data_IF_937490545346
#
_entry.id   IF_937490545346
#
_cell.length_a   1.000
_cell.length_b   1.000
_cell.length_c   1.000
_cell.angle_alpha   90.00
_cell.angle_beta   90.00
_cell.angle_gamma   90.00
#
_symmetry.space_group_name_H-M   'P 1'
#
loop_
_entity.id
_entity.type
_entity.pdbx_description
1 polymer ?
#
# COMPACT_ATOMS: atom_id res chain seq x y z
N UNK A 1 42.09 -50.91 -30.45
CA UNK A 1 41.22 -51.76 -29.74
C UNK A 1 41.63 -52.17 -28.61
N UNK A 2 41.17 -52.62 -27.58
CA UNK A 2 39.55 -51.80 -27.01
C UNK A 2 39.91 -51.22 -26.17
N UNK A 3 39.34 -50.84 -24.45
CA UNK A 3 38.01 -51.18 -24.21
C UNK A 3 37.61 -50.04 -23.22
N UNK A 4 36.59 -49.78 -23.42
CA UNK A 4 35.50 -48.97 -22.44
C UNK A 4 35.28 -49.71 -20.33
N UNK A 5 35.30 -48.93 -19.63
CA UNK A 5 35.58 -49.18 -18.19
C UNK A 5 34.48 -48.39 -18.08
N UNK A 6 33.12 -48.39 -16.92
CA UNK A 6 32.35 -47.67 -16.54
C UNK A 6 32.58 -47.06 -15.25
N UNK A 7 32.49 -46.10 -14.71
CA UNK A 7 32.69 -45.96 -13.39
C UNK A 7 31.14 -45.60 -13.31
N UNK A 8 30.69 -46.24 -11.93
CA UNK A 8 29.40 -46.24 -11.26
C UNK A 8 28.79 -44.82 -10.57
N UNK A 9 27.07 -44.66 -11.26
CA UNK A 9 26.43 -43.64 -10.80
C UNK A 9 26.45 -44.09 -8.73
N UNK A 10 26.56 -43.44 -7.89
CA UNK A 10 25.78 -43.76 -6.27
C UNK A 10 24.53 -42.81 -6.68
N UNK A 11 23.68 -43.98 -5.67
CA UNK A 11 22.22 -43.89 -5.36
C UNK A 11 22.20 -42.97 -3.88
N UNK A 12 21.67 -42.18 -4.29
CA UNK A 12 21.43 -41.48 -2.84
C UNK A 12 20.07 -41.25 -2.96
N UNK A 13 19.85 -42.15 -1.24
CA UNK A 13 18.74 -42.28 -0.51
C UNK A 13 17.50 -40.71 0.01
N UNK A 14 16.24 -40.77 -0.54
CA UNK A 14 15.76 -40.09 -0.05
C UNK A 14 15.94 -39.93 1.63
N UNK A 15 16.08 -38.34 2.29
CA UNK A 15 16.14 -37.89 3.75
C UNK A 15 15.43 -37.39 3.48
N UNK A 16 14.43 -37.17 3.94
CA UNK A 16 13.49 -36.02 4.80
C UNK A 16 13.39 -34.62 5.57
N UNK A 17 14.17 -33.90 4.35
CA UNK A 17 14.39 -32.31 5.07
C UNK A 17 13.27 -31.30 5.08
N UNK A 18 12.91 -31.05 6.29
CA UNK A 18 11.91 -29.35 6.12
C UNK A 18 12.33 -28.19 5.01
N UNK A 19 11.43 -28.35 4.43
CA UNK A 19 11.69 -27.11 3.42
C UNK A 19 11.65 -26.18 4.52
N UNK A 20 12.68 -24.79 4.47
CA UNK A 20 12.85 -23.46 5.09
C UNK A 20 11.90 -22.27 5.04
N UNK A 21 12.01 -21.74 5.85
CA UNK A 21 10.92 -20.63 5.86
C UNK A 21 11.47 -20.12 4.73
N UNK A 22 10.46 -19.43 3.88
CA UNK A 22 10.73 -18.40 2.75
C UNK A 22 11.85 -17.16 3.21
N UNK A 23 12.44 -17.35 2.50
CA UNK A 23 13.50 -15.77 2.47
C UNK A 23 12.96 -15.12 1.22
N UNK A 24 12.34 -14.04 2.38
CA UNK A 24 11.88 -12.80 1.31
C UNK A 24 12.35 -12.02 0.85
N UNK A 25 13.69 -12.43 -0.09
CA UNK A 25 14.70 -11.68 -0.61
C UNK A 25 13.86 -10.09 -1.35
N UNK A 26 13.49 -9.00 -0.59
CA UNK A 26 13.37 -7.99 -1.22
C UNK A 26 14.80 -7.64 -1.32
N UNK A 27 14.46 -7.56 -2.79
CA UNK A 27 15.48 -7.19 -4.01
C UNK A 27 14.83 -5.40 -3.25
N UNK A 28 16.09 -4.70 -2.54
CA UNK A 28 16.17 -3.24 -2.59
C UNK A 28 16.23 -2.95 -4.06
N UNK A 29 15.47 -2.54 -4.35
CA UNK A 29 15.18 -2.01 -6.02
C UNK A 29 16.03 -0.61 -5.65
N UNK A 30 16.92 -0.22 -6.90
CA UNK A 30 17.44 1.07 -6.56
C UNK A 30 17.02 2.35 -6.33
N UNK A 31 16.54 2.84 -5.25
CA UNK A 31 15.95 3.55 -4.70
C UNK A 31 16.48 5.09 -5.47
N UNK A 32 16.08 5.53 -6.01
CA UNK A 32 16.57 6.75 -6.75
C UNK A 32 16.50 7.84 -5.81
N UNK A 33 17.81 8.71 -5.58
CA UNK A 33 17.97 9.71 -5.16
C UNK A 33 17.97 11.23 -5.84
N UNK A 34 16.98 11.90 -5.91
CA UNK A 34 17.28 12.88 -7.02
C UNK A 34 18.31 13.98 -6.55
N UNK A 35 18.93 14.45 -7.65
CA UNK A 35 20.12 15.34 -7.12
C UNK A 35 19.73 16.99 -6.38
N UNK A 36 18.82 16.89 -6.66
CA UNK A 36 17.64 18.18 -6.15
C UNK A 36 17.72 18.00 -4.75
N UNK A 37 17.88 17.72 -4.07
CA UNK A 37 17.82 17.11 -2.54
C UNK A 37 18.97 17.97 -1.79
N UNK A 38 20.37 17.83 -2.72
CA UNK A 38 21.25 18.72 -1.91
C UNK A 38 20.77 20.35 -2.07
N UNK A 39 19.62 20.96 -2.31
CA UNK A 39 18.86 22.06 -2.04
C UNK A 39 18.55 22.76 -0.74
N UNK A 40 18.01 21.18 -0.30
CA UNK A 40 17.23 21.46 1.20
C UNK A 40 18.47 21.46 2.10
N UNK A 41 19.76 21.30 2.29
CA UNK A 41 20.37 21.59 3.32
C UNK A 41 21.68 22.33 2.66
N UNK A 42 21.07 23.63 1.63
CA UNK A 42 21.95 24.33 1.04
C UNK A 42 23.70 23.51 0.74
N UNK A 43 23.96 22.64 0.22
CA UNK A 43 25.24 21.78 -0.31
C UNK A 43 25.55 21.97 -1.59
N UNK A 44 26.43 22.00 -1.69
CA UNK A 44 26.85 22.35 -3.30
C UNK A 44 26.32 21.09 -4.33
N UNK A 45 25.33 21.57 -5.84
CA UNK A 45 25.01 20.75 -6.29
C UNK A 45 25.63 19.44 -6.95
N UNK A 46 27.06 19.76 -6.93
CA UNK A 46 27.69 18.34 -7.18
C UNK A 46 28.41 17.23 -6.24
N UNK A 47 27.51 17.68 -4.88
CA UNK A 47 27.87 16.67 -3.82
C UNK A 47 26.53 15.33 -4.20
N UNK A 48 27.64 14.34 -3.61
CA UNK A 48 26.91 12.75 -4.17
C UNK A 48 25.39 13.05 -3.49
N UNK A 49 24.32 12.98 -4.29
CA UNK A 49 22.93 12.50 -3.39
C UNK A 49 22.72 12.46 -2.07
N UNK A 50 23.22 10.63 -2.24
CA UNK A 50 23.29 10.32 -0.88
C UNK A 50 23.85 11.02 0.18
N UNK A 51 25.32 11.62 0.33
CA UNK A 51 25.75 12.86 1.50
C UNK A 51 24.53 13.67 1.60
N UNK A 52 23.92 14.26 0.58
CA UNK A 52 22.82 14.89 0.76
C UNK A 52 21.85 14.24 1.84
N UNK A 53 21.38 13.48 0.99
CA UNK A 53 19.90 12.73 1.72
C UNK A 53 20.83 12.21 3.45
N UNK A 54 21.98 11.84 3.71
CA UNK A 54 22.30 11.81 5.02
C UNK A 54 21.91 13.22 5.93
N UNK A 55 22.52 14.03 5.28
CA UNK A 55 22.16 15.19 6.40
C UNK A 55 20.57 15.49 5.98
N UNK A 56 20.10 15.37 4.86
CA UNK A 56 18.68 15.66 5.86
C UNK A 56 17.98 14.70 6.49
N UNK A 57 18.41 13.36 6.51
CA UNK A 57 17.86 12.94 7.40
C UNK A 57 18.19 13.45 9.00
N UNK A 58 19.80 13.76 9.64
CA UNK A 58 19.88 14.52 10.39
C UNK A 58 18.85 15.69 10.84
N UNK A 59 18.70 16.28 10.06
CA UNK A 59 17.75 17.52 10.11
C UNK A 59 16.36 17.57 10.47
N UNK A 60 15.87 16.44 9.77
CA UNK A 60 14.81 15.84 9.85
C UNK A 60 14.33 15.11 11.08
N UNK A 61 15.55 14.16 11.69
CA UNK A 61 15.40 13.39 13.61
C UNK A 61 15.57 14.53 13.92
N UNK A 62 16.41 15.69 14.30
CA UNK A 62 16.95 16.89 14.31
C UNK A 62 15.49 17.77 15.03
N UNK A 63 14.71 18.17 13.42
CA UNK A 63 13.78 19.12 13.75
C UNK A 63 12.26 19.20 12.96
N UNK A 64 12.53 17.54 12.39
CA UNK A 64 10.87 17.37 11.60
C UNK A 64 11.31 17.98 10.52
N UNK A 65 12.44 18.77 10.20
CA UNK A 65 12.14 19.40 9.01
C UNK A 65 13.54 19.85 8.56
N UNK A 66 13.52 19.59 6.96
CA UNK A 66 14.48 20.01 6.32
C UNK A 66 14.11 20.82 5.10
N UNK A 67 13.97 22.23 4.61
CA UNK A 67 13.43 22.87 3.60
C UNK A 67 14.53 24.60 3.67
N UNK A 68 14.09 24.84 2.82
CA UNK A 68 15.04 26.33 2.18
C UNK A 68 14.32 27.29 3.34
N UNK A 69 15.45 28.02 3.69
CA UNK A 69 15.18 28.50 5.11
C UNK A 69 13.81 29.93 5.16
N UNK A 70 13.01 30.29 4.03
CA UNK A 70 11.99 31.13 4.04
C UNK A 70 11.02 30.47 4.08
N UNK A 71 10.67 28.52 3.76
CA UNK A 71 9.52 28.14 4.03
C UNK A 71 9.61 27.91 5.58
N UNK A 72 10.87 27.21 5.97
CA UNK A 72 10.93 26.71 7.52
C UNK A 72 9.91 27.40 8.84
N UNK A 73 9.21 29.07 8.61
CA UNK A 73 8.77 29.28 9.75
C UNK A 73 7.58 28.67 9.29
N UNK A 74 6.99 28.93 8.44
CA UNK A 74 5.84 28.46 7.95
C UNK A 74 5.49 27.19 8.18
N UNK A 75 6.49 26.02 7.70
CA UNK A 75 6.29 24.62 7.73
C UNK A 75 6.46 24.06 9.11
N UNK A 76 6.88 25.01 10.14
CA UNK A 76 7.07 24.40 11.27
C UNK A 76 5.79 24.48 11.79
N UNK A 77 4.84 25.57 12.08
CA UNK A 77 3.77 25.79 12.42
C UNK A 77 2.66 24.57 12.00
N UNK A 78 3.04 24.19 10.71
CA UNK A 78 1.95 22.93 10.35
C UNK A 78 2.46 21.47 10.88
N UNK A 79 3.55 21.43 11.27
CA UNK A 79 4.13 20.13 11.79
C UNK A 79 3.81 20.44 13.47
N UNK A 80 3.74 21.69 14.08
CA UNK A 80 3.13 21.38 15.63
C UNK A 80 1.69 21.52 15.34
N UNK A 81 1.05 21.85 14.56
CA UNK A 81 -0.43 21.63 14.49
C UNK A 81 -0.70 20.49 14.27
N UNK A 82 0.17 19.36 13.40
CA UNK A 82 0.43 17.71 13.31
C UNK A 82 0.33 17.43 14.59
N UNK A 83 1.36 17.51 15.05
CA UNK A 83 1.54 17.10 16.97
C UNK A 83 0.24 17.38 17.30
N UNK A 84 -0.64 18.46 17.52
CA UNK A 84 -1.61 18.61 17.94
C UNK A 84 -2.82 17.69 18.24
N UNK A 85 -2.71 17.18 16.51
CA UNK A 85 -3.77 16.78 15.98
C UNK A 85 -3.32 14.52 16.26
N UNK A 86 -2.04 14.94 16.91
CA UNK A 86 -1.25 13.03 16.95
C UNK A 86 -0.70 12.59 16.77
N UNK A 87 -0.02 13.24 15.43
CA UNK A 87 0.62 12.78 14.02
C UNK A 87 1.76 13.38 14.03
N UNK A 88 3.16 12.92 14.22
CA UNK A 88 4.86 13.34 13.84
C UNK A 88 4.56 13.42 12.23
N UNK A 89 4.24 14.59 11.64
CA UNK A 89 4.89 15.09 10.48
C UNK A 89 6.14 15.28 10.32
N UNK A 90 6.76 14.96 9.38
CA UNK A 90 7.95 15.07 9.25
C UNK A 90 8.09 15.43 7.39
N UNK A 91 8.93 16.96 7.06
CA UNK A 91 8.48 17.65 6.00
C UNK A 91 9.55 17.98 5.63
N UNK A 92 10.20 17.25 4.36
CA UNK A 92 11.14 17.82 3.37
C UNK A 92 10.64 18.95 2.07
N UNK A 93 11.71 19.93 1.61
CA UNK A 93 11.57 20.70 0.41
C UNK A 93 12.42 20.87 0.07
N UNK A 94 12.23 20.43 -1.59
CA UNK A 94 13.27 20.75 -2.65
C UNK A 94 12.89 21.75 -3.19
N UNK A 95 14.33 22.82 -3.88
CA UNK A 95 14.06 23.99 -4.28
C UNK A 95 13.46 23.74 -5.58
N UNK A 96 13.49 22.45 -6.47
CA UNK A 96 13.32 22.17 -7.69
C UNK A 96 12.84 20.81 -7.59
N UNK A 97 11.99 20.74 -8.94
CA UNK A 97 11.46 19.28 -9.28
C UNK A 97 12.68 18.23 -9.74
N UNK A 98 12.57 17.41 -9.67
CA UNK A 98 13.36 16.47 -10.18
C UNK A 98 12.25 15.97 -11.66
N UNK A 99 13.41 15.16 -12.69
CA UNK A 99 12.54 15.10 -13.59
C UNK A 99 11.67 14.05 -14.17
N UNK A 100 10.98 13.68 -12.92
CA UNK A 100 9.88 12.98 -12.82
C UNK A 100 9.59 13.20 -11.08
N UNK A 101 8.25 12.25 -11.20
CA UNK A 101 7.86 12.69 -9.51
C UNK A 101 7.77 11.99 -8.73
N UNK A 102 8.23 10.26 -9.15
CA UNK A 102 8.82 9.25 -8.31
C UNK A 102 9.56 9.24 -7.30
N UNK A 103 10.87 9.90 -7.55
CA UNK A 103 12.10 9.87 -6.76
C UNK A 103 11.45 10.71 -5.30
N UNK A 104 10.14 11.58 -5.34
CA UNK A 104 10.21 12.12 -3.70
C UNK A 104 9.86 10.91 -2.99
N UNK A 105 8.92 9.43 -3.78
CA UNK A 105 8.02 8.41 -2.84
C UNK A 105 8.93 7.67 -2.58
N UNK A 106 10.33 7.51 -3.07
CA UNK A 106 11.76 6.96 -3.11
C UNK A 106 12.40 7.59 -1.54
N UNK A 107 12.72 8.72 -2.03
CA UNK A 107 12.78 10.14 -0.61
C UNK A 107 12.06 9.76 1.02
N UNK A 108 10.74 10.04 0.48
CA UNK A 108 9.65 9.88 1.54
C UNK A 108 9.62 8.42 2.32
N UNK A 109 10.14 7.52 1.25
CA UNK A 109 10.02 6.15 2.06
C UNK A 109 11.70 5.68 2.85
N UNK A 110 12.80 6.27 1.92
CA UNK A 110 14.28 6.22 2.68
C UNK A 110 14.42 6.65 4.08
N UNK A 111 13.44 8.06 4.42
CA UNK A 111 13.47 8.62 5.41
C UNK A 111 12.30 8.39 6.52
N UNK A 112 11.18 7.37 5.83
CA UNK A 112 10.68 7.17 7.11
C UNK A 112 10.80 5.91 7.34
N UNK A 113 11.58 4.72 7.21
CA UNK A 113 12.28 3.81 6.91
C UNK A 113 12.90 3.95 8.76
N UNK A 114 13.44 5.31 8.72
CA UNK A 114 14.35 5.40 9.93
C UNK A 114 13.06 6.00 11.25
N UNK A 115 12.07 6.20 10.51
CA UNK A 115 10.83 6.96 11.74
C UNK A 115 9.80 5.80 11.67
N UNK A 116 9.56 5.06 12.03
CA UNK A 116 8.33 3.71 11.56
C UNK A 116 6.92 4.85 12.22
N UNK A 117 6.65 5.13 13.07
CA UNK A 117 5.91 5.84 13.77
C UNK A 117 5.28 7.31 12.93
N UNK A 118 6.36 7.84 12.02
CA UNK A 118 6.25 9.06 11.96
C UNK A 118 5.30 9.19 9.94
N UNK A 119 4.55 10.23 9.30
CA UNK A 119 3.98 10.31 8.14
C UNK A 119 5.36 11.57 7.94
N UNK A 120 5.47 11.37 6.87
CA UNK A 120 6.66 12.06 6.13
C UNK A 120 6.29 12.62 4.58
N UNK A 121 6.24 13.72 4.12
CA UNK A 121 6.27 14.74 2.94
C UNK A 121 7.42 15.19 2.72
N UNK A 122 7.08 14.55 1.56
CA UNK A 122 8.42 15.57 0.75
C UNK A 122 8.18 16.38 -0.51
N UNK A 123 8.20 17.38 -0.50
CA UNK A 123 7.54 18.53 -1.55
C UNK A 123 8.97 19.21 -2.55
N UNK A 124 8.28 19.27 -3.56
CA UNK A 124 9.14 20.06 -4.82
C UNK A 124 7.61 20.65 -5.64
N UNK A 125 8.07 21.94 -6.35
CA UNK A 125 7.52 22.76 -7.06
C UNK A 125 6.13 22.17 -7.62
N UNK A 126 5.80 21.70 -8.66
CA UNK A 126 5.05 20.73 -8.47
C UNK A 126 4.88 18.81 -8.48
N UNK A 127 5.58 18.63 -7.81
CA UNK A 127 5.77 17.14 -7.11
C UNK A 127 5.58 17.20 -6.09
N UNK A 128 4.73 15.76 -5.52
CA UNK A 128 4.95 15.20 -3.97
C UNK A 128 4.84 13.93 -4.04
N UNK A 129 5.67 13.72 -2.65
CA UNK A 129 5.78 12.12 -2.48
C UNK A 129 5.04 11.85 -1.50
N UNK A 130 5.16 11.03 -0.11
CA UNK A 130 4.70 10.37 0.92
C UNK A 130 4.56 9.35 1.37
N UNK A 131 5.00 9.16 2.74
CA UNK A 131 4.98 7.69 3.45
C UNK A 131 4.81 7.57 4.92
N UNK A 132 3.72 7.05 4.63
CA UNK A 132 3.10 6.92 6.67
C UNK A 132 2.74 5.12 6.67
N UNK A 133 2.92 4.83 7.83
CA UNK A 133 2.18 3.56 8.57
C UNK A 133 1.22 3.53 9.36
N UNK A 134 0.59 4.84 9.28
CA UNK A 134 -0.72 5.22 9.93
C UNK A 134 -1.66 5.36 9.16
N UNK A 135 -1.64 6.32 7.84
CA UNK A 135 -2.82 6.68 7.13
C UNK A 135 -2.61 5.26 5.88
N UNK A 136 -3.84 5.05 4.99
CA UNK A 136 -4.40 4.40 4.27
C UNK A 136 -3.84 5.20 2.79
N UNK A 137 -3.12 4.01 2.04
CA UNK A 137 -2.26 4.71 0.82
C UNK A 137 -3.14 5.68 -0.22
N UNK A 138 -4.68 5.41 -0.03
CA UNK A 138 -5.44 5.57 -0.79
C UNK A 138 -5.46 7.49 -0.19
N UNK A 139 -5.50 7.79 0.95
CA UNK A 139 -5.67 9.04 2.13
C UNK A 139 -4.55 9.60 1.67
N UNK A 140 -2.97 8.95 1.81
CA UNK A 140 -2.25 9.28 0.91
C UNK A 140 -1.99 10.11 -0.15
N UNK A 141 -2.45 9.18 -1.26
CA UNK A 141 -2.18 9.90 -2.82
C UNK A 141 -3.45 11.47 -2.71
N UNK A 142 -4.63 11.34 -2.08
CA UNK A 142 -5.59 11.94 -2.26
C UNK A 142 -5.10 13.46 -1.69
N UNK A 143 -3.97 13.37 -0.52
CA UNK A 143 -3.25 14.64 0.29
C UNK A 143 -1.97 14.96 -0.56
N UNK A 144 -1.56 13.73 -1.41
CA UNK A 144 -0.21 13.77 -2.47
C UNK A 144 -0.62 15.18 -3.60
N UNK A 145 -1.99 14.50 -4.37
CA UNK A 145 -2.72 15.13 -5.41
C UNK A 145 -2.94 16.73 -4.66
N UNK A 146 -3.84 16.72 -3.65
CA UNK A 146 -4.76 18.76 -2.77
C UNK A 146 -2.99 19.11 -2.62
N UNK A 147 -1.94 18.87 -2.72
CA UNK A 147 -0.94 19.40 -2.14
C UNK A 147 0.40 19.84 -3.10
N UNK A 148 -0.41 19.44 -4.62
CA UNK A 148 0.63 20.13 -5.60
C UNK A 148 0.00 21.44 -5.57
N UNK A 149 0.57 22.51 -4.83
CA UNK A 149 0.01 24.21 -5.14
C UNK A 149 1.09 24.76 -5.54
N UNK A 150 2.60 24.20 -5.55
CA UNK A 150 3.97 25.44 -5.64
C UNK A 150 3.62 25.91 -4.81
N UNK A 151 3.89 25.99 -3.58
CA UNK A 151 3.94 27.17 -2.19
C UNK A 151 3.90 26.15 -0.65
N UNK A 152 5.20 25.63 -0.57
CA UNK A 152 5.47 24.37 -0.16
C UNK A 152 4.40 24.18 1.23
N UNK A 153 4.64 25.72 2.05
CA UNK A 153 3.33 25.91 3.30
C UNK A 153 2.15 25.61 2.78
N UNK A 154 1.32 25.76 1.87
CA UNK A 154 0.19 25.68 1.54
C UNK A 154 0.20 24.02 0.92
N UNK A 155 0.94 23.79 0.55
CA UNK A 155 1.11 22.34 0.17
C UNK A 155 1.10 21.41 1.22
N UNK A 156 1.92 21.88 2.36
CA UNK A 156 1.79 21.26 3.97
C UNK A 156 0.30 21.14 4.45
N UNK A 157 -0.26 22.23 4.31
CA UNK A 157 -1.55 22.95 5.08
C UNK A 157 -2.39 22.01 4.42
N UNK A 158 -2.25 21.70 2.83
CA UNK A 158 -3.56 21.22 2.47
C UNK A 158 -3.34 19.26 2.50
N UNK A 159 -2.27 18.63 2.56
CA UNK A 159 -1.51 17.48 2.98
C UNK A 159 -2.18 16.91 3.87
N UNK A 160 -1.91 18.10 5.71
CA UNK A 160 -2.36 17.77 6.78
C UNK A 160 -4.30 18.16 6.74
N UNK A 161 -4.64 18.52 5.83
CA UNK A 161 -6.19 18.83 6.20
C UNK A 161 -6.75 17.55 5.59
N UNK A 162 -6.14 17.07 4.02
CA UNK A 162 -7.13 15.73 3.91
C UNK A 162 -6.50 14.54 4.82
N UNK A 163 -5.32 14.64 5.85
CA UNK A 163 -4.97 13.40 6.78
C UNK A 163 -6.26 13.40 7.88
N UNK A 164 -6.48 14.92 7.95
CA UNK A 164 -7.02 15.37 9.78
C UNK A 164 -8.76 14.81 9.30
N UNK A 165 -9.09 14.87 7.93
CA UNK A 165 -10.45 14.84 7.43
C UNK A 165 -10.94 13.54 7.70
N UNK A 166 -12.04 13.13 7.93
CA UNK A 166 -12.77 12.08 7.96
C UNK A 166 -13.50 11.35 6.49
N UNK A 167 -12.87 10.38 6.40
CA UNK A 167 -13.00 9.84 4.71
C UNK A 167 -13.66 8.80 5.34
N UNK A 168 -14.83 8.69 4.02
CA UNK A 168 -15.82 7.58 4.16
C UNK A 168 -15.14 6.33 4.27
N UNK A 169 -15.98 5.08 5.41
CA UNK A 169 -15.14 4.07 5.50
C UNK A 169 -15.13 2.68 4.90
N UNK A 170 -14.74 3.02 3.25
CA UNK A 170 -14.87 2.01 1.96
C UNK A 170 -14.37 1.08 2.66
N UNK A 171 -13.41 0.15 2.89
CA UNK A 171 -13.28 -0.90 3.48
C UNK A 171 -14.55 -1.59 4.38
N UNK A 172 -15.18 -0.81 4.73
CA UNK A 172 -16.05 -1.67 6.01
C UNK A 172 -17.24 -1.49 5.07
N UNK A 173 -17.43 -1.05 4.10
CA UNK A 173 -18.92 -0.10 3.36
C UNK A 173 -18.65 -1.90 2.29
N UNK A 174 -17.62 -2.18 1.58
CA UNK A 174 -16.97 -3.04 0.86
C UNK A 174 -17.15 -4.34 1.30
N UNK A 175 -16.53 -4.96 2.77
CA UNK A 175 -17.45 -5.65 3.59
C UNK A 175 -18.69 -6.18 3.65
N UNK A 176 -19.25 -5.27 4.21
CA UNK A 176 -21.24 -5.41 4.22
C UNK A 176 -21.69 -5.74 2.52
N UNK A 177 -20.85 -4.86 1.68
CA UNK A 177 -21.53 -5.17 0.07
C UNK A 177 -21.36 -6.69 -0.22
N UNK A 178 -20.09 -7.18 0.45
CA UNK A 178 -19.67 -8.52 0.27
C UNK A 178 -20.23 -9.29 0.63
N UNK A 179 -20.43 -9.50 2.06
CA UNK A 179 -21.62 -10.08 2.62
C UNK A 179 -22.93 -9.86 1.98
N UNK A 180 -23.65 -8.93 1.48
CA UNK A 180 -25.07 -9.10 0.96
C UNK A 180 -24.50 -9.54 -0.21
N UNK A 181 -24.26 -9.32 -0.91
CA UNK A 181 -23.52 -10.52 -2.39
C UNK A 181 -23.76 -12.12 -2.38
N UNK A 182 -23.02 -12.46 -1.32
CA UNK A 182 -22.81 -13.75 -0.56
C UNK A 182 -24.21 -14.21 -0.07
N UNK A 183 -24.69 -13.60 0.74
CA UNK A 183 -25.78 -13.97 1.30
C UNK A 183 -26.92 -14.21 0.02
N UNK A 184 -27.18 -13.15 -0.55
CA UNK A 184 -27.88 -12.78 -1.56
C UNK A 184 -27.84 -14.47 -2.75
N UNK A 185 -26.61 -14.70 -3.23
CA UNK A 185 -26.52 -15.64 -3.93
C UNK A 185 -26.36 -17.04 -3.49
N UNK A 186 -26.21 -17.47 -2.44
CA UNK A 186 -26.73 -18.23 -1.28
C UNK A 186 -28.01 -18.66 -1.31
N UNK A 187 -28.90 -17.60 -0.46
CA UNK A 187 -30.58 -17.42 -0.75
C UNK A 187 -31.16 -18.02 -1.98
N UNK A 188 -30.65 -17.55 -3.56
CA UNK A 188 -31.18 -17.80 -4.83
C UNK A 188 -31.14 -19.11 -4.98
N UNK A 189 -29.22 -19.68 -4.58
CA UNK A 189 -28.88 -21.25 -4.64
C UNK A 189 -30.10 -22.50 -4.13
N UNK A 190 -30.58 -21.80 -2.70
CA UNK A 190 -31.10 -22.59 -2.00
C UNK A 190 -32.68 -22.67 -2.60
N UNK A 191 -33.09 -21.39 -3.09
CA UNK A 191 -34.55 -21.57 -4.15
C UNK A 191 -34.70 -22.39 -5.21
N UNK A 192 -33.18 -22.11 -5.95
CA UNK A 192 -33.11 -23.36 -7.60
C UNK A 192 -33.54 -24.30 -7.04
N UNK A 193 -32.33 -25.15 -5.89
CA UNK A 193 -32.48 -26.57 -5.58
C UNK A 193 -33.62 -26.69 -5.28
N UNK A 194 -34.59 -26.39 -4.47
CA UNK A 194 -36.09 -26.40 -4.16
C UNK A 194 -36.76 -26.44 -5.14
N UNK A 195 -37.03 -25.27 -5.87
CA UNK A 195 -37.65 -25.28 -7.42
C UNK A 195 -37.77 -26.90 -8.29
N UNK A 196 -36.29 -26.78 -8.41
CA UNK A 196 -36.14 -28.29 -9.43
C UNK A 196 -37.00 -29.71 -8.59
N UNK A 197 -36.61 -29.81 -7.08
CA UNK A 197 -37.27 -30.88 -6.75
C UNK A 197 -38.86 -31.23 -6.61
N UNK A 198 -39.17 -29.42 -6.87
CA UNK A 198 -40.95 -29.95 -6.79
C UNK A 198 -41.73 -30.24 -7.94
N UNK A 199 -40.41 -29.97 -9.24
CA UNK A 199 -41.05 -30.67 -10.92
C UNK A 199 -40.90 -32.18 -10.82
N UNK A 200 -39.96 -32.66 -9.90
CA UNK A 200 -39.95 -34.00 -10.02
C UNK A 200 -40.38 -35.07 -9.00
N UNK A 201 -41.87 -34.66 -8.63
CA UNK A 201 -43.27 -35.30 -7.76
C UNK A 201 -43.69 -36.40 -8.86
N UNK A 202 -43.59 -37.61 -8.77
CA UNK A 202 -44.42 -38.63 -9.64
C UNK A 202 -46.15 -39.03 -9.69
N UNK A 203 -46.37 -38.83 -11.07
CA UNK A 203 -48.09 -38.70 -10.62
C UNK A 203 -48.56 -40.22 -10.64
N UNK A 204 -48.17 -40.71 -9.35
CA UNK A 204 -48.02 -42.55 -9.20
C UNK A 204 -49.23 -43.22 -7.89
N UNK A 205 -49.89 -41.99 -8.12
CA UNK A 205 -51.24 -41.90 -6.93
C UNK A 205 -52.96 -42.31 -7.38
N UNK A 206 -53.43 -42.09 -8.09
CA UNK A 206 -54.46 -42.68 -8.92
C UNK A 206 -54.92 -43.81 -9.75
N UNK A 207 -53.32 -44.80 -10.23
CA UNK A 207 -53.21 -45.35 -11.00
C UNK A 207 -53.63 -46.79 -10.30
N UNK A 208 -53.76 -46.44 -8.89
CA UNK A 208 -54.23 -47.96 -8.29
C UNK A 208 -55.57 -48.25 -7.51
N UNK A 209 -56.25 -47.27 -7.80
CA UNK A 209 -58.22 -47.35 -7.14
C UNK A 209 -59.08 -48.21 -8.14
N UNK A 210 -58.57 -48.19 -9.26
CA UNK A 210 -59.69 -48.45 -10.39
C UNK A 210 -59.54 -50.00 -11.14
N UNK A 211 -58.79 -50.84 -10.04
CA UNK A 211 -58.11 -52.18 -10.83
C UNK A 211 -58.43 -53.30 -9.51
N UNK A 212 -59.57 -53.28 -8.93
CA UNK A 212 -59.93 -53.85 -8.14
C UNK A 212 -61.23 -54.39 -8.22
N UNK A 213 -62.11 -54.66 -8.79
CA UNK A 213 -63.25 -55.29 -8.73
C UNK A 213 -63.70 -55.32 -10.37
N UNK A 214 -63.41 -56.70 -10.84
CA UNK A 214 -63.69 -57.69 -11.66
C UNK A 214 -64.07 -58.77 -11.56
N UNK A 215 -65.36 -59.50 -11.41
CA UNK A 215 -65.50 -60.89 -11.63
C UNK A 215 -66.06 -61.48 -10.56
N UNK A 216 -66.98 -61.57 -9.92
CA UNK A 216 -68.03 -62.62 -9.28
C UNK A 216 -69.05 -62.86 -10.51
#
# INVERSE_FOLDING_TARGET
MPRRRLLRVPDHRSGGGRVPFWTVTTLDAPLYIPGEICSTVGADPSTPPDQCLALVKVAVAAEGISAPPADVPGLRQVIDQARKDGIDLKIVVLDRNPPMDTPLRDVATVIGSSHPDATVLVLSPSHVGSYSTHFPRATLEIGEDNAKTGNAVQSAQNFLHELTTPQFPWTAFTIVVVIGVLLAAVGARILQVRSKRSVTAPPDAEARADGADVHA
#
